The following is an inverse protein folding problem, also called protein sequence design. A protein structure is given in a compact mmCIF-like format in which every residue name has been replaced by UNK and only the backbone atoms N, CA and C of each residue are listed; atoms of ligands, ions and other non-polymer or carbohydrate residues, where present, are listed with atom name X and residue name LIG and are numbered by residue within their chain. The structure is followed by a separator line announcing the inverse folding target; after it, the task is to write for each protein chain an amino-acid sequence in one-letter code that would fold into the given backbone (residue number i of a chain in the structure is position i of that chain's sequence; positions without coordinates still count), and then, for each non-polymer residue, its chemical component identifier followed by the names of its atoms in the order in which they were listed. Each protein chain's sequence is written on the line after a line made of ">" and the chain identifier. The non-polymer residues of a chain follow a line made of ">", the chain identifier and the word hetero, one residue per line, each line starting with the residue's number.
data_IF_139128384083
#
_entry.id   IF_139128384083
#
_cell.length_a   1.000
_cell.length_b   1.000
_cell.length_c   1.000
_cell.angle_alpha   90.00
_cell.angle_beta   90.00
_cell.angle_gamma   90.00
#
_symmetry.space_group_name_H-M   'P 1'
#
loop_
_entity.id
_entity.type
_entity.pdbx_description
1 polymer ?
#
# COMPACT_ATOMS: atom_id res chain seq x y z
N UNK A 1 8.87 11.57 -3.94
CA UNK A 1 7.94 10.32 -3.84
C UNK A 1 8.07 8.97 -3.14
N UNK A 2 7.61 8.97 -2.17
CA UNK A 2 8.12 7.42 -1.38
C UNK A 2 6.80 6.76 -1.56
N UNK A 3 8.18 5.88 -2.08
CA UNK A 3 7.41 4.11 -2.93
C UNK A 3 7.51 3.10 -1.69
N UNK A 4 8.89 3.26 -0.71
CA UNK A 4 9.62 2.52 -0.21
C UNK A 4 8.90 1.75 1.14
N UNK A 5 7.74 2.72 1.58
CA UNK A 5 7.17 2.25 3.05
C UNK A 5 5.49 2.77 2.47
N UNK A 6 5.09 2.83 1.48
CA UNK A 6 3.63 2.95 1.57
C UNK A 6 3.10 4.39 1.67
N UNK A 7 3.78 5.44 1.83
CA UNK A 7 3.32 6.47 2.84
C UNK A 7 3.28 6.31 4.81
N UNK A 8 3.26 4.77 5.01
CA UNK A 8 3.14 4.73 6.39
C UNK A 8 4.83 4.58 6.98
N UNK A 9 4.44 5.26 8.54
CA UNK A 9 5.47 5.27 9.26
C UNK A 9 5.69 4.32 9.95
N UNK A 10 6.46 3.30 10.43
CA UNK A 10 6.26 2.55 11.51
C UNK A 10 7.40 2.87 13.16
N UNK A 11 6.86 3.47 14.20
CA UNK A 11 7.47 3.75 15.16
C UNK A 11 7.39 2.74 16.34
N UNK A 12 8.77 2.82 16.66
CA UNK A 12 9.20 1.65 18.10
C UNK A 12 8.90 2.55 19.12
N UNK A 13 8.18 2.53 20.17
CA UNK A 13 7.82 3.26 21.23
C UNK A 13 8.65 2.71 22.61
N UNK A 14 9.87 3.59 22.96
CA UNK A 14 10.85 2.86 23.68
C UNK A 14 10.81 2.19 25.00
N UNK A 15 11.22 0.99 25.58
CA UNK A 15 10.55 0.17 26.58
C UNK A 15 8.88 -0.17 26.69
N UNK A 16 8.62 -0.30 25.41
CA UNK A 16 7.21 -0.98 25.12
C UNK A 16 7.59 -1.84 24.25
N UNK A 17 7.15 -3.30 23.90
CA UNK A 17 6.70 -4.27 22.77
C UNK A 17 5.95 -3.61 22.05
N UNK A 18 5.57 -2.64 21.27
CA UNK A 18 4.58 -1.64 21.00
C UNK A 18 5.24 -1.03 19.74
N UNK A 19 4.35 -1.51 18.60
CA UNK A 19 4.88 -0.62 17.25
C UNK A 19 3.80 0.83 16.76
N UNK A 20 3.79 1.89 16.69
CA UNK A 20 2.49 2.73 16.41
C UNK A 20 3.12 3.08 14.74
N UNK A 21 2.09 2.55 13.86
CA UNK A 21 1.61 3.22 12.51
C UNK A 21 1.45 4.62 12.15
N UNK A 22 2.05 5.42 11.77
CA UNK A 22 1.50 6.85 11.19
C UNK A 22 2.00 7.17 10.08
N UNK A 23 1.35 8.53 9.14
CA UNK A 23 1.45 8.64 7.98
C UNK A 23 3.15 9.15 8.12
N UNK A 24 3.78 8.83 6.89
CA UNK A 24 4.97 9.24 6.39
C UNK A 24 5.77 11.01 6.72
N UNK A 25 6.39 11.13 7.52
CA UNK A 25 6.44 12.45 7.72
C UNK A 25 6.95 13.15 6.44
N UNK A 26 7.67 12.41 5.48
CA UNK A 26 8.77 13.01 4.44
C UNK A 26 7.32 12.98 3.46
N UNK A 27 6.30 12.29 3.14
CA UNK A 27 5.50 11.76 2.14
C UNK A 27 3.76 12.47 2.21
N UNK A 28 3.76 12.94 3.57
CA UNK A 28 2.28 13.12 4.34
C UNK A 28 1.47 11.92 3.77
N UNK A 29 0.19 12.64 4.43
CA UNK A 29 -1.16 11.77 4.56
C UNK A 29 -1.55 11.75 2.73
N UNK A 30 -1.71 10.16 2.37
CA UNK A 30 -2.33 10.45 0.80
C UNK A 30 -3.84 10.89 1.05
N UNK A 31 -4.49 12.00 0.11
CA UNK A 31 -5.46 12.46 0.26
C UNK A 31 -6.50 11.03 -0.50
N UNK A 32 -7.88 11.31 0.11
CA UNK A 32 -8.99 10.17 -0.33
C UNK A 32 -9.04 9.83 -1.78
N UNK A 33 -8.35 11.23 -2.72
CA UNK A 33 -8.59 10.57 -3.63
C UNK A 33 -7.31 10.35 -4.58
N UNK A 34 -6.22 10.62 -4.04
CA UNK A 34 -5.16 9.95 -4.79
C UNK A 34 -4.73 8.54 -4.36
N UNK A 35 -5.75 7.74 -3.00
CA UNK A 35 -5.85 6.33 -2.68
C UNK A 35 -6.38 5.39 -3.70
N UNK A 36 -8.15 6.49 -4.17
CA UNK A 36 -8.73 5.81 -4.83
C UNK A 36 -8.41 5.29 -6.32
N UNK A 37 -7.79 6.42 -6.54
CA UNK A 37 -6.78 6.31 -8.18
C UNK A 37 -6.03 5.64 -7.92
N UNK A 38 -5.05 5.33 -7.23
CA UNK A 38 -4.04 4.44 -7.07
C UNK A 38 -4.83 2.72 -6.94
N UNK A 39 -5.82 2.97 -6.38
CA UNK A 39 -6.24 1.42 -6.00
C UNK A 39 -7.40 1.18 -7.44
N UNK A 40 -7.71 1.76 -8.47
CA UNK A 40 -8.02 1.58 -9.45
C UNK A 40 -7.10 1.42 -10.54
N UNK A 41 -5.80 2.29 -10.63
CA UNK A 41 -4.87 2.08 -11.01
C UNK A 41 -4.22 0.25 -11.18
N UNK A 42 -4.17 0.32 -9.30
CA UNK A 42 -3.46 -1.54 -9.15
C UNK A 42 -4.90 -2.77 -9.28
N UNK A 43 -5.94 -2.09 -9.37
CA UNK A 43 -7.36 -3.59 -10.11
C UNK A 43 -6.89 -3.62 -11.56
N UNK A 44 -6.65 -2.58 -12.34
CA UNK A 44 -6.50 -2.62 -13.50
C UNK A 44 -5.03 -3.55 -13.62
N UNK A 45 -4.21 -3.20 -13.39
CA UNK A 45 -2.97 -3.69 -13.88
C UNK A 45 -3.17 -5.33 -13.24
N UNK A 46 -3.89 -5.67 -11.84
CA UNK A 46 -4.57 -7.18 -10.91
C UNK A 46 -5.15 -7.57 -12.97
N UNK A 47 -5.83 -6.95 -12.86
CA UNK A 47 -6.64 -7.46 -14.34
C UNK A 47 -5.78 -7.83 -15.52
N UNK A 48 -4.87 -6.83 -15.89
CA UNK A 48 -4.50 -7.45 -17.03
C UNK A 48 -3.37 -8.56 -16.61
N UNK A 49 -2.49 -8.89 -15.15
CA UNK A 49 -1.66 -9.23 -14.91
C UNK A 49 -2.29 -10.77 -14.80
N UNK A 50 -3.79 -11.15 -14.44
CA UNK A 50 -4.42 -12.20 -14.52
C UNK A 50 -5.05 -12.66 -15.70
N UNK A 51 -4.85 -11.55 -17.06
CA UNK A 51 -5.26 -12.33 -18.57
C UNK A 51 -4.47 -12.74 -18.81
N UNK A 52 -2.88 -12.27 -18.75
CA UNK A 52 -1.46 -12.27 -19.38
C UNK A 52 -0.90 -13.87 -18.69
N UNK A 53 -0.83 -13.84 -17.43
CA UNK A 53 -0.20 -15.23 -16.30
C UNK A 53 -1.31 -15.62 -16.14
N UNK A 54 -2.98 -16.04 -16.15
CA UNK A 54 -3.49 -17.22 -16.16
C UNK A 54 -3.93 -17.48 -14.78
N UNK A 55 -3.50 -16.47 -13.36
CA UNK A 55 -3.50 -16.34 -12.02
C UNK A 55 -4.50 -16.27 -11.47
N UNK A 56 -5.68 -16.84 -12.48
CA UNK A 56 -7.10 -16.72 -12.07
C UNK A 56 -7.81 -17.89 -10.77
N UNK A 57 -6.90 -19.32 -11.19
CA UNK A 57 -7.47 -20.58 -10.26
C UNK A 57 -6.81 -21.32 -9.43
N UNK A 58 -5.77 -20.22 -8.82
CA UNK A 58 -5.21 -21.24 -7.62
C UNK A 58 -5.24 -20.39 -6.18
N UNK A 59 -5.97 -21.11 -5.60
CA UNK A 59 -5.66 -20.26 -3.86
C UNK A 59 -7.47 -20.39 -3.50
N UNK A 60 -7.79 -21.40 -3.07
CA UNK A 60 -9.33 -21.57 -2.33
C UNK A 60 -8.30 -21.22 -0.75
#
# INVERSE_FOLDING_TARGET
>A
MCSLCNNTNAMLIPFSSSVFFMPCPDCGPRIKEQVAAAEEELRQMIADAERRFGVGAAGA
#
